data_IF_905532805020
#
_entry.id   IF_905532805020
#
_cell.length_a   1.000
_cell.length_b   1.000
_cell.length_c   1.000
_cell.angle_alpha   90.00
_cell.angle_beta   90.00
_cell.angle_gamma   90.00
#
_symmetry.space_group_name_H-M   'P 1'
#
loop_
_entity.id
_entity.type
_entity.pdbx_description
1 polymer ?
#
# COMPACT_ATOMS: atom_id res chain seq x y z
N UNK A 1 -0.39 -37.00 6.02
CA UNK A 1 0.80 -36.62 5.52
C UNK A 1 1.19 -36.27 4.10
N UNK A 2 0.99 -35.55 3.24
CA UNK A 2 0.76 -35.52 1.83
C UNK A 2 1.63 -34.75 1.18
N UNK A 3 2.93 -35.10 0.62
CA UNK A 3 3.73 -35.09 -0.78
C UNK A 3 3.51 -34.07 -1.91
N UNK A 4 3.52 -33.00 -2.17
CA UNK A 4 3.52 -32.57 -3.63
C UNK A 4 4.21 -32.03 -4.01
N UNK A 5 4.43 -31.75 -5.28
CA UNK A 5 5.50 -31.08 -6.15
C UNK A 5 4.79 -29.29 -6.54
N UNK A 6 5.02 -28.50 -6.64
CA UNK A 6 4.55 -27.18 -6.92
C UNK A 6 5.38 -26.89 -8.36
N UNK A 7 5.01 -27.18 -9.29
CA UNK A 7 6.06 -26.49 -10.21
C UNK A 7 5.46 -25.14 -10.96
N UNK A 8 6.37 -23.89 -10.87
CA UNK A 8 6.31 -23.06 -11.22
C UNK A 8 6.96 -22.16 -12.40
N UNK A 9 6.38 -22.05 -13.26
CA UNK A 9 7.12 -21.62 -14.71
C UNK A 9 6.85 -20.38 -15.07
N UNK A 10 7.76 -18.91 -15.33
CA UNK A 10 7.47 -17.90 -15.69
C UNK A 10 8.95 -17.60 -16.68
N UNK A 11 8.61 -16.80 -17.85
CA UNK A 11 9.37 -16.68 -18.65
C UNK A 11 10.62 -17.26 -19.23
N UNK A 12 9.85 -18.80 -19.21
CA UNK A 12 10.87 -19.77 -19.83
C UNK A 12 11.82 -20.70 -18.85
N UNK A 13 11.40 -20.02 -17.43
CA UNK A 13 12.20 -20.54 -16.88
C UNK A 13 11.50 -21.21 -15.33
N UNK A 14 12.36 -22.44 -14.85
CA UNK A 14 11.42 -23.46 -14.23
C UNK A 14 12.02 -24.07 -12.76
N UNK A 15 10.89 -23.66 -11.95
CA UNK A 15 10.77 -23.92 -10.39
C UNK A 15 10.26 -24.92 -10.07
N UNK A 16 11.07 -26.13 -9.08
CA UNK A 16 10.52 -27.07 -8.82
C UNK A 16 10.57 -27.26 -7.06
N UNK A 17 8.99 -26.62 -6.29
CA UNK A 17 9.30 -26.63 -5.53
C UNK A 17 8.76 -27.76 -4.46
N UNK A 18 9.50 -29.07 -3.47
CA UNK A 18 8.83 -29.59 -3.17
C UNK A 18 8.00 -29.46 -1.80
N UNK A 19 6.66 -29.66 -1.95
CA UNK A 19 5.26 -29.44 -0.76
C UNK A 19 5.25 -30.47 -0.18
N UNK A 20 5.15 -29.75 1.33
CA UNK A 20 4.86 -31.07 2.48
C UNK A 20 3.41 -30.06 2.82
N UNK A 21 2.08 -31.23 2.86
CA UNK A 21 1.05 -30.72 3.23
C UNK A 21 0.60 -31.72 4.87
N UNK A 22 0.77 -31.27 5.72
CA UNK A 22 0.44 -31.57 7.24
C UNK A 22 -0.58 -31.29 7.89
N UNK A 23 -1.55 -31.95 8.44
CA UNK A 23 -2.76 -31.28 9.33
C UNK A 23 -4.15 -30.70 8.84
N UNK A 24 -4.31 -31.34 7.30
CA UNK A 24 -5.30 -31.25 6.55
C UNK A 24 -6.44 -31.02 6.34
N UNK A 25 -6.40 -32.26 7.64
CA UNK A 25 -8.07 -32.43 8.05
C UNK A 25 -8.44 -31.54 9.53
N UNK A 26 -7.07 -30.59 9.77
CA UNK A 26 -7.85 -30.14 10.87
C UNK A 26 -8.10 -28.68 10.57
N UNK A 27 -9.19 -27.97 11.10
CA UNK A 27 -9.91 -27.18 10.63
C UNK A 27 -9.59 -26.19 11.76
N UNK A 28 -8.21 -24.83 11.85
CA UNK A 28 -8.39 -24.07 12.46
C UNK A 28 -10.10 -23.28 13.09
N UNK A 29 -10.23 -23.26 14.66
CA UNK A 29 -11.13 -22.34 14.79
C UNK A 29 -11.10 -21.16 14.78
N UNK A 30 -12.15 -20.32 14.04
CA UNK A 30 -12.13 -19.06 14.08
C UNK A 30 -11.69 -17.95 15.11
N UNK A 31 -10.52 -17.16 15.50
CA UNK A 31 -9.98 -16.59 16.21
C UNK A 31 -10.66 -15.10 16.39
N UNK A 32 -11.61 -14.40 16.96
CA UNK A 32 -12.24 -13.42 17.21
C UNK A 32 -10.83 -12.37 16.78
N UNK A 33 -9.99 -12.19 17.36
CA UNK A 33 -8.74 -11.22 17.20
C UNK A 33 -7.94 -11.56 16.11
N UNK A 34 -7.76 -12.88 15.89
CA UNK A 34 -7.30 -12.81 14.70
C UNK A 34 -7.66 -12.91 13.63
N UNK A 35 -9.09 -13.29 13.20
CA UNK A 35 -10.08 -13.39 11.86
C UNK A 35 -11.18 -12.72 11.78
N UNK A 36 -12.27 -12.59 13.25
CA UNK A 36 -13.24 -11.24 12.85
C UNK A 36 -12.48 -10.16 13.03
N UNK A 37 -11.71 -9.71 13.78
CA UNK A 37 -11.52 -7.80 14.34
C UNK A 37 -10.55 -7.32 13.06
N UNK A 38 -9.87 -8.47 11.89
CA UNK A 38 -9.20 -8.04 10.96
C UNK A 38 -10.68 -8.00 9.80
N UNK A 39 -11.51 -8.78 9.55
CA UNK A 39 -12.79 -8.87 9.18
C UNK A 39 -13.28 -6.83 9.18
N UNK A 40 -13.72 -6.84 10.29
CA UNK A 40 -14.30 -5.66 10.94
C UNK A 40 -13.26 -4.52 10.22
N UNK A 41 -11.86 -4.68 10.50
CA UNK A 41 -11.50 -3.71 9.92
C UNK A 41 -11.13 -3.16 8.63
N UNK A 42 -11.27 -4.73 7.83
CA UNK A 42 -10.97 -4.38 6.66
C UNK A 42 -12.40 -3.65 5.86
N UNK A 43 -13.82 -4.61 6.36
CA UNK A 43 -14.82 -3.55 6.66
C UNK A 43 -14.97 -2.58 6.57
N UNK A 44 -13.87 -1.71 6.88
CA UNK A 44 -14.00 -0.25 7.65
C UNK A 44 -14.96 -0.05 9.02
N UNK A 45 -15.47 -1.37 9.13
CA UNK A 45 -16.57 -1.20 10.49
C UNK A 45 -15.84 -0.07 11.52
N UNK A 46 -15.17 -0.51 11.94
CA UNK A 46 -14.73 0.14 13.24
C UNK A 46 -13.38 1.44 12.53
N UNK A 47 -13.91 1.93 11.83
CA UNK A 47 -13.16 2.57 11.34
C UNK A 47 -13.69 4.38 12.11
N UNK A 48 -12.86 5.34 12.47
CA UNK A 48 -13.60 6.45 12.79
C UNK A 48 -14.20 7.51 12.21
N UNK A 49 -14.93 7.02 11.22
CA UNK A 49 -16.36 7.34 10.59
C UNK A 49 -17.48 6.88 11.07
N UNK A 50 -17.33 5.37 11.73
CA UNK A 50 -17.95 5.27 11.54
C UNK A 50 -18.24 4.14 13.41
N UNK A 51 -18.48 2.99 13.35
CA UNK A 51 -18.54 2.06 15.11
C UNK A 51 -17.39 2.29 15.80
N UNK A 52 -16.18 2.89 15.06
CA UNK A 52 -14.78 3.21 15.29
C UNK A 52 -15.06 4.62 16.36
N UNK A 53 -15.87 5.43 15.92
CA UNK A 53 -16.16 6.69 16.53
C UNK A 53 -15.92 6.87 17.86
N UNK A 54 -15.75 7.77 18.86
CA UNK A 54 -15.53 8.03 19.95
C UNK A 54 -16.76 7.84 20.77
N UNK A 55 -18.19 7.61 20.01
CA UNK A 55 -19.40 7.55 20.34
C UNK A 55 -20.25 6.46 19.91
N UNK A 56 -19.64 5.79 19.11
CA UNK A 56 -19.73 4.63 18.26
C UNK A 56 -20.98 5.49 17.26
N UNK A 57 -21.93 4.33 16.59
CA UNK A 57 -23.13 4.45 16.43
C UNK A 57 -24.33 4.16 16.67
N UNK A 58 -25.34 4.68 16.87
CA UNK A 58 -26.37 4.62 17.73
C UNK A 58 -26.26 3.49 18.75
N UNK A 59 -25.34 4.04 19.76
CA UNK A 59 -24.88 3.08 21.08
C UNK A 59 -24.22 1.85 20.72
N UNK A 60 -23.97 1.60 19.51
CA UNK A 60 -22.99 0.69 19.33
C UNK A 60 -21.65 1.53 18.98
N UNK A 61 -20.06 1.10 19.71
CA UNK A 61 -18.89 1.13 19.55
C UNK A 61 -18.38 0.25 19.62
N UNK A 62 -17.16 0.16 18.74
CA UNK A 62 -15.87 -0.55 18.24
C UNK A 62 -14.82 0.27 18.79
N UNK A 63 -13.48 -1.03 19.17
CA UNK A 63 -12.03 -0.05 19.55
C UNK A 63 -11.90 0.48 17.63
N UNK A 64 -11.25 1.50 17.69
CA UNK A 64 -10.48 2.04 16.93
C UNK A 64 -9.87 1.15 15.83
N UNK A 65 -10.07 0.46 14.77
CA UNK A 65 -9.15 -0.18 13.91
C UNK A 65 -8.87 -1.64 14.59
N UNK A 66 -9.96 -2.01 15.90
CA UNK A 66 -9.52 -3.58 16.51
C UNK A 66 -8.02 -3.22 17.59
N UNK A 67 -8.04 -2.01 18.39
CA UNK A 67 -7.10 -1.95 19.30
C UNK A 67 -7.64 -2.42 20.75
N UNK A 68 -8.72 -3.01 20.66
CA UNK A 68 -9.31 -3.32 22.33
C UNK A 68 -10.26 -4.32 21.47
N UNK A 69 -9.49 -5.72 21.10
CA UNK A 69 -10.74 -7.13 20.97
C UNK A 69 -11.21 -7.59 21.88
N UNK A 70 -10.48 -7.45 23.35
CA UNK A 70 -11.51 -8.45 24.22
C UNK A 70 -12.75 -6.85 24.82
N UNK A 71 -12.72 -6.17 24.96
CA UNK A 71 -13.83 -4.96 24.89
C UNK A 71 -14.53 -4.91 23.54
N UNK A 72 -13.93 -4.90 22.64
CA UNK A 72 -15.22 -5.77 21.07
C UNK A 72 -15.85 -6.51 21.37
N UNK A 73 -15.29 -7.60 21.94
CA UNK A 73 -15.78 -8.91 21.74
C UNK A 73 -17.11 -8.96 22.70
N UNK A 74 -16.82 -8.46 23.76
CA UNK A 74 -17.84 -7.95 24.82
C UNK A 74 -19.17 -6.82 24.52
N UNK A 75 -18.53 -6.19 23.72
CA UNK A 75 -19.83 -5.08 23.52
C UNK A 75 -20.51 -5.32 22.03
N UNK A 76 -19.84 -6.52 21.14
CA UNK A 76 -20.76 -7.18 20.20
C UNK A 76 -21.60 -8.15 21.05
N UNK A 77 -21.15 -9.20 21.90
CA UNK A 77 -21.88 -10.43 22.44
C UNK A 77 -22.46 -10.15 24.00
N UNK A 78 -22.06 -9.36 24.54
CA UNK A 78 -22.60 -8.85 25.62
C UNK A 78 -23.32 -7.61 26.31
N UNK A 79 -22.41 -6.38 25.79
CA UNK A 79 -23.18 -5.16 25.88
C UNK A 79 -24.64 -4.85 26.09
N UNK A 80 -25.25 -5.86 24.97
CA UNK A 80 -26.60 -5.72 24.99
C UNK A 80 -26.97 -7.24 24.17
N UNK A 81 -27.56 -7.66 25.29
CA UNK A 81 -27.62 -9.19 25.01
C UNK A 81 -28.81 -9.27 23.87
N UNK A 82 -28.26 -10.17 22.65
CA UNK A 82 -29.39 -10.67 21.86
C UNK A 82 -29.80 -9.71 20.43
N UNK A 83 -29.28 -8.23 20.53
CA UNK A 83 -29.64 -6.87 19.77
C UNK A 83 -28.64 -6.86 18.44
N UNK A 84 -27.01 -7.72 18.60
CA UNK A 84 -26.26 -7.53 17.69
C UNK A 84 -26.05 -8.83 17.05
N UNK A 85 -26.47 -9.85 17.89
CA UNK A 85 -25.90 -11.12 17.05
C UNK A 85 -27.49 -12.48 17.94
N UNK A 86 -27.37 -13.36 16.68
CA UNK A 86 -28.53 -14.69 17.07
C UNK A 86 -27.77 -15.42 16.48
N UNK A 87 -27.34 -16.20 18.04
CA UNK A 87 -26.84 -17.66 17.80
C UNK A 87 -27.70 -19.07 17.43
N UNK A 88 -28.72 -18.72 17.77
CA UNK A 88 -29.88 -19.68 17.23
C UNK A 88 -29.59 -19.46 15.72
N UNK A 89 -29.66 -18.15 15.35
CA UNK A 89 -30.03 -17.92 13.67
C UNK A 89 -28.89 -17.57 13.32
N UNK A 90 -27.25 -17.78 13.29
CA UNK A 90 -26.33 -17.19 13.35
C UNK A 90 -26.37 -15.78 11.58
N UNK A 91 -26.99 -16.29 10.32
CA UNK A 91 -26.86 -15.90 9.61
C UNK A 91 -27.85 -14.42 9.38
N UNK A 92 -28.64 -14.39 10.21
CA UNK A 92 -29.64 -13.25 10.82
C UNK A 92 -29.50 -12.37 11.85
N UNK A 93 -28.05 -12.52 12.27
CA UNK A 93 -27.18 -11.52 13.34
C UNK A 93 -27.40 -10.52 12.11
N UNK A 94 -27.72 -9.33 13.12
CA UNK A 94 -27.02 -7.72 12.24
C UNK A 94 -25.46 -7.48 12.22
N UNK A 95 -24.57 -8.26 13.08
CA UNK A 95 -23.58 -8.20 12.69
C UNK A 95 -22.76 -8.78 11.72
N UNK A 96 -24.11 -9.11 10.20
CA UNK A 96 -23.96 -10.07 9.67
C UNK A 96 -24.70 -9.84 8.20
N UNK A 97 -26.39 -9.17 8.46
CA UNK A 97 -27.41 -8.48 7.59
C UNK A 97 -27.20 -6.94 7.41
N UNK A 98 -26.55 -6.11 8.39
CA UNK A 98 -26.34 -4.53 8.05
C UNK A 98 -24.87 -4.57 7.43
N UNK A 99 -23.97 -5.07 7.53
CA UNK A 99 -22.52 -4.84 6.28
C UNK A 99 -22.80 -5.43 4.88
N UNK A 100 -23.59 -6.90 5.09
CA UNK A 100 -23.72 -7.18 4.10
C UNK A 100 -25.17 -6.31 3.47
N UNK A 101 -25.63 -5.50 3.77
CA UNK A 101 -26.88 -4.67 3.37
C UNK A 101 -27.89 -5.84 3.10
N UNK A 102 -28.69 -6.59 3.18
CA UNK A 102 -29.64 -7.72 3.53
C UNK A 102 -30.83 -6.71 4.60
N UNK A 103 -30.18 -5.94 5.19
CA UNK A 103 -31.28 -5.10 6.10
C UNK A 103 -30.48 -3.71 5.76
N UNK A 104 -31.29 -2.70 5.95
CA UNK A 104 -31.13 -1.16 5.75
C UNK A 104 -29.67 -0.76 6.76
N UNK A 105 -28.69 -0.59 5.95
CA UNK A 105 -27.22 -0.15 7.39
C UNK A 105 -27.25 1.38 6.71
N UNK A 106 -27.21 2.17 7.79
CA UNK A 106 -26.74 3.68 7.58
C UNK A 106 -25.60 3.99 6.93
N UNK A 107 -24.28 2.98 7.12
CA UNK A 107 -22.95 2.81 6.63
C UNK A 107 -23.01 2.43 5.50
N UNK A 108 -24.18 2.17 4.69
CA UNK A 108 -23.98 0.90 3.18
C UNK A 108 -23.07 -0.01 3.57
N UNK A 109 -23.50 -0.82 2.36
CA UNK A 109 -22.73 -2.05 1.70
C UNK A 109 -21.02 -1.61 2.36
N UNK A 110 -20.79 -3.31 2.98
CA UNK A 110 -19.10 -3.37 3.46
C UNK A 110 -18.65 -4.52 2.86
N UNK A 111 -19.61 -5.61 2.56
CA UNK A 111 -18.92 -6.89 1.94
C UNK A 111 -19.92 -7.20 1.41
N UNK A 112 -20.01 -8.04 0.24
CA UNK A 112 -21.05 -9.04 0.08
C UNK A 112 -21.30 -10.52 1.01
N UNK A 113 -22.56 -10.92 0.51
CA UNK A 113 -23.31 -11.95 1.27
C UNK A 113 -22.35 -13.46 0.63
N UNK A 114 -21.62 -13.63 -0.01
CA UNK A 114 -20.99 -14.88 -0.53
C UNK A 114 -19.57 -14.32 -0.36
N UNK A 115 -19.39 -13.36 0.38
CA UNK A 115 -17.58 -13.08 0.21
C UNK A 115 -16.90 -13.97 1.46
N UNK A 116 -15.88 -13.89 1.52
CA UNK A 116 -15.17 -14.56 2.44
C UNK A 116 -14.87 -13.93 4.06
N UNK A 117 -15.40 -12.35 3.78
CA UNK A 117 -15.20 -11.31 5.07
C UNK A 117 -16.33 -12.48 5.80
N UNK A 118 -17.79 -12.04 4.74
CA UNK A 118 -19.17 -13.10 5.68
C UNK A 118 -19.80 -14.28 5.98
N UNK A 119 -18.52 -15.04 5.60
CA UNK A 119 -18.14 -16.39 5.92
C UNK A 119 -17.28 -16.75 6.95
N UNK A 120 -15.99 -15.84 7.58
CA UNK A 120 -15.05 -16.23 8.50
C UNK A 120 -16.45 -15.39 9.58
N UNK A 121 -17.23 -14.40 9.82
CA UNK A 121 -17.92 -13.99 10.75
C UNK A 121 -18.74 -15.02 11.07
N UNK A 122 -20.00 -15.53 10.22
CA UNK A 122 -20.40 -16.40 9.53
C UNK A 122 -20.32 -18.21 10.57
N UNK A 123 -18.97 -18.44 10.33
CA UNK A 123 -18.19 -19.29 11.03
C UNK A 123 -18.01 -19.17 12.09
N UNK A 124 -17.34 -17.88 12.89
CA UNK A 124 -17.26 -17.60 14.19
C UNK A 124 -18.83 -17.82 15.24
N UNK A 125 -19.83 -17.15 14.66
CA UNK A 125 -20.68 -17.00 15.11
C UNK A 125 -21.74 -18.72 15.06
N UNK A 126 -21.21 -19.32 14.07
CA UNK A 126 -21.66 -21.02 14.45
C UNK A 126 -21.29 -21.55 15.98
N UNK A 127 -20.16 -20.92 15.47
CA UNK A 127 -18.94 -21.57 17.02
C UNK A 127 -19.45 -21.00 17.79
N UNK A 128 -20.08 -20.22 18.35
CA UNK A 128 -20.96 -19.97 19.08
C UNK A 128 -20.38 -18.48 19.68
N UNK A 129 -19.73 -17.53 18.99
CA UNK A 129 -18.86 -16.19 19.21
C UNK A 129 -18.21 -16.79 20.00
N UNK A 130 -16.82 -17.67 20.04
CA UNK A 130 -16.46 -18.00 21.12
C UNK A 130 -15.43 -16.44 21.60
N UNK A 131 -14.97 -16.28 22.84
CA UNK A 131 -13.76 -15.36 23.13
C UNK A 131 -12.29 -16.58 22.58
N UNK A 132 -11.14 -15.97 22.15
CA UNK A 132 -9.86 -16.11 22.42
C UNK A 132 -9.67 -16.46 23.86
N UNK A 133 -8.71 -17.13 23.75
CA UNK A 133 -7.97 -17.89 24.56
C UNK A 133 -6.57 -17.25 25.11
N UNK A 134 -6.38 -17.44 26.26
CA UNK A 134 -5.18 -16.41 26.40
C UNK A 134 -3.81 -16.32 26.17
N UNK A 135 -3.64 -17.35 25.56
CA UNK A 135 -2.72 -18.19 24.76
C UNK A 135 -2.69 -18.00 23.49
N UNK A 136 -3.31 -17.35 22.76
CA UNK A 136 -3.66 -17.07 21.90
C UNK A 136 -2.12 -16.51 20.75
N UNK A 137 -1.51 -17.09 20.29
CA UNK A 137 -0.62 -16.80 19.28
C UNK A 137 -0.99 -15.19 18.89
N UNK A 138 0.32 -14.91 18.97
CA UNK A 138 0.29 -13.17 18.40
C UNK A 138 1.21 -12.80 17.25
N UNK A 139 0.67 -12.01 16.60
CA UNK A 139 1.59 -11.87 15.21
C UNK A 139 3.00 -11.02 15.67
N UNK A 140 3.83 -11.62 15.28
CA UNK A 140 5.26 -10.50 15.73
C UNK A 140 5.57 -9.90 14.58
N UNK A 141 5.28 -10.43 13.41
CA UNK A 141 5.52 -9.38 12.15
C UNK A 141 4.67 -9.16 10.97
N UNK A 142 4.30 -8.40 10.09
CA UNK A 142 4.23 -8.26 8.82
C UNK A 142 5.16 -8.56 7.81
N UNK A 143 5.22 -9.46 6.80
CA UNK A 143 6.03 -9.30 5.50
C UNK A 143 5.14 -9.58 4.36
N UNK A 144 5.45 -8.49 3.46
CA UNK A 144 4.64 -7.94 1.94
C UNK A 144 5.37 -8.51 0.84
N UNK A 145 4.94 -9.35 -0.10
CA UNK A 145 5.60 -9.74 -1.24
C UNK A 145 5.13 -9.23 -2.44
N UNK A 146 5.73 -8.18 -3.10
CA UNK A 146 7.38 -8.55 -3.67
C UNK A 146 7.69 -7.50 -2.21
N UNK A 147 9.24 -7.08 -1.67
CA UNK A 147 9.12 -6.38 -0.77
C UNK A 147 9.51 -4.73 -1.80
N UNK A 148 9.36 -4.80 -2.88
CA UNK A 148 9.54 -3.63 -3.54
C UNK A 148 8.75 -3.94 -5.13
N UNK A 149 8.47 -2.85 -5.60
CA UNK A 149 7.16 -2.87 -6.77
C UNK A 149 7.76 -1.96 -7.75
N UNK A 150 8.35 -2.14 -9.19
CA UNK A 150 8.40 -1.49 -10.02
C UNK A 150 7.04 -1.33 -11.12
N UNK A 151 6.64 -0.69 -11.61
CA UNK A 151 5.28 -1.11 -12.49
C UNK A 151 5.71 -0.05 -13.88
N UNK A 152 5.23 -0.26 -14.66
CA UNK A 152 5.06 0.81 -15.62
C UNK A 152 3.73 1.91 -15.92
N UNK A 153 3.82 3.10 -15.79
CA UNK A 153 2.67 3.84 -16.08
C UNK A 153 2.27 3.63 -16.82
N UNK A 154 0.47 3.77 -17.70
CA UNK A 154 -0.17 3.60 -18.60
C UNK A 154 0.00 5.44 -19.43
N UNK A 155 0.27 5.14 -20.75
CA UNK A 155 -0.07 5.79 -21.99
C UNK A 155 -1.40 7.04 -21.52
N UNK A 156 -1.45 8.33 -21.63
CA UNK A 156 -3.00 8.39 -21.87
C UNK A 156 -3.28 8.00 -23.63
N UNK A 157 -4.49 7.50 -23.48
CA UNK A 157 -5.41 7.03 -24.52
C UNK A 157 -4.96 5.24 -24.85
N UNK A 158 -3.78 4.62 -23.83
CA UNK A 158 -3.68 3.36 -23.69
C UNK A 158 -4.84 2.40 -22.98
N UNK A 159 -4.99 1.31 -22.86
CA UNK A 159 -5.23 0.75 -22.03
C UNK A 159 -3.76 -0.08 -20.57
N UNK A 160 -4.37 -0.13 -19.62
CA UNK A 160 -3.46 -1.07 -18.90
C UNK A 160 -3.03 -1.82 -19.36
N UNK A 161 -1.33 -1.68 -19.48
CA UNK A 161 -0.88 -2.94 -19.93
C UNK A 161 -0.70 -4.23 -18.80
N UNK A 162 -0.57 -5.00 -19.40
CA UNK A 162 -0.48 -5.79 -18.04
C UNK A 162 1.02 -6.17 -17.17
N UNK A 163 1.89 -5.34 -17.48
CA UNK A 163 3.34 -4.53 -16.56
C UNK A 163 2.43 -3.89 -16.03
N UNK A 164 1.47 -3.25 -16.19
CA UNK A 164 1.02 -1.98 -15.01
C UNK A 164 0.24 -2.16 -13.55
N UNK A 165 0.02 -3.50 -13.74
CA UNK A 165 -0.54 -4.03 -11.58
C UNK A 165 0.68 -5.43 -11.38
N UNK A 166 0.39 -5.24 -10.35
CA UNK A 166 1.33 -6.30 -9.65
C UNK A 166 0.17 -6.90 -8.10
N UNK A 167 -0.26 -8.12 -7.69
CA UNK A 167 -0.33 -8.57 -6.66
C UNK A 167 0.14 -8.75 -5.39
N UNK A 168 -0.19 -8.25 -4.47
CA UNK A 168 0.42 -8.67 -3.02
C UNK A 168 0.19 -9.66 -2.77
N UNK A 169 1.33 -10.10 -1.72
CA UNK A 169 1.00 -10.54 -0.76
C UNK A 169 1.36 -10.71 0.49
N UNK A 170 0.39 -10.67 1.30
CA UNK A 170 0.83 -10.48 2.88
C UNK A 170 1.00 -11.58 3.84
N UNK A 171 1.87 -11.33 4.41
CA UNK A 171 2.36 -12.97 5.63
C UNK A 171 2.20 -12.23 6.77
N UNK A 172 1.53 -12.89 7.83
CA UNK A 172 2.05 -12.57 9.18
C UNK A 172 2.53 -13.68 9.70
N UNK A 173 3.89 -13.15 10.59
CA UNK A 173 4.41 -14.03 11.02
C UNK A 173 3.91 -13.85 12.68
N UNK A 174 3.89 -15.69 13.38
CA UNK A 174 3.06 -15.80 14.97
C UNK A 174 4.48 -15.98 15.68
N UNK A 175 4.03 -15.20 16.86
CA UNK A 175 5.14 -15.84 18.46
C UNK A 175 5.18 -17.00 18.22
N UNK A 176 4.50 -18.17 18.11
CA UNK A 176 4.31 -19.62 18.09
C UNK A 176 4.99 -20.22 17.08
N UNK A 177 6.04 -19.74 15.91
CA UNK A 177 6.71 -19.92 14.86
C UNK A 177 5.69 -20.04 13.50
N UNK A 178 4.16 -20.21 13.81
CA UNK A 178 3.80 -20.41 12.60
C UNK A 178 3.90 -19.10 11.66
N UNK A 179 3.63 -19.22 10.55
CA UNK A 179 2.88 -17.89 9.37
C UNK A 179 1.51 -18.39 8.50
N UNK A 180 1.07 -17.25 8.35
CA UNK A 180 -0.02 -17.57 7.40
C UNK A 180 -0.48 -15.71 6.27
N UNK A 181 -1.13 -16.69 5.51
CA UNK A 181 -1.36 -15.06 4.21
C UNK A 181 -2.39 -14.83 4.58
N UNK A 182 -2.62 -13.58 5.17
CA UNK A 182 -3.64 -12.56 5.68
C UNK A 182 -3.52 -11.47 4.39
N UNK A 183 -3.11 -11.71 3.15
CA UNK A 183 -3.70 -10.83 2.16
C UNK A 183 -5.42 -10.43 2.00
N UNK A 184 -6.10 -11.53 2.04
CA UNK A 184 -7.90 -11.65 2.30
C UNK A 184 -8.23 -10.58 3.19
N UNK A 185 -6.96 -10.28 4.41
CA UNK A 185 -7.70 -9.90 5.57
C UNK A 185 -7.46 -8.51 5.64
N UNK A 186 -6.24 -8.42 4.66
CA UNK A 186 -5.27 -6.70 5.18
C UNK A 186 -6.00 -5.67 4.20
N UNK A 187 -5.92 -4.29 5.06
CA UNK A 187 -6.68 -3.17 4.37
C UNK A 187 -5.27 -2.49 3.75
N UNK A 188 -5.62 -2.06 2.32
CA UNK A 188 -4.46 -1.36 1.88
C UNK A 188 -5.19 -0.52 1.36
N UNK A 189 -3.92 1.03 1.53
CA UNK A 189 -3.87 2.33 1.31
C UNK A 189 -2.81 2.47 0.46
N UNK A 190 -2.58 4.06 -0.12
CA UNK A 190 -1.47 4.47 -1.32
C UNK A 190 -1.51 5.33 -0.75
N UNK A 191 -0.16 5.48 -0.63
CA UNK A 191 0.24 7.37 -0.26
C UNK A 191 -0.25 8.31 -1.54
N UNK A 192 0.19 7.79 -2.78
CA UNK A 192 0.29 8.80 -3.62
C UNK A 192 -0.72 8.21 -4.90
N UNK A 193 -2.22 8.54 -4.88
CA UNK A 193 -2.97 7.37 -5.65
C UNK A 193 -2.98 8.00 -6.82
N UNK A 194 -2.31 9.18 -7.13
CA UNK A 194 -2.10 9.56 -8.99
C UNK A 194 -0.85 9.39 -9.28
N UNK A 195 -0.41 8.07 -8.47
CA UNK A 195 1.23 7.88 -9.54
C UNK A 195 0.45 5.92 -9.46
N UNK A 196 0.25 5.60 -8.41
CA UNK A 196 -0.12 3.97 -7.75
C UNK A 196 -1.48 3.98 -6.80
N UNK A 197 -2.23 3.30 -7.51
CA UNK A 197 -3.94 2.58 -6.75
C UNK A 197 -3.56 1.53 -6.55
N UNK A 198 -4.03 0.70 -5.09
CA UNK A 198 -4.20 -0.42 -4.67
C UNK A 198 -5.72 -1.13 -4.30
N UNK A 199 -5.70 -2.01 -5.06
CA UNK A 199 -7.13 -2.69 -4.54
C UNK A 199 -7.77 -3.25 -3.01
N UNK A 200 -8.55 -3.28 -3.20
CA UNK A 200 -8.73 -4.14 -1.46
C UNK A 200 -8.30 -5.27 -1.54
N UNK A 201 -8.14 -6.19 -2.92
CA UNK A 201 -7.66 -7.63 -3.50
C UNK A 201 -5.39 -7.50 -2.98
N UNK A 202 -5.39 -6.35 -2.67
CA UNK A 202 -3.96 -6.34 -2.82
C UNK A 202 -3.32 -6.20 -4.05
N UNK A 203 -4.16 -5.63 -5.22
CA UNK A 203 -3.90 -5.68 -6.79
C UNK A 203 -3.25 -4.71 -6.86
N UNK A 204 -1.80 -3.70 -7.01
CA UNK A 204 -1.21 -2.59 -7.07
C UNK A 204 -1.10 -2.10 -8.43
N UNK A 205 -1.66 -1.20 -9.05
CA UNK A 205 -1.67 -0.35 -10.00
C UNK A 205 -1.01 1.05 -11.01
N UNK A 206 0.06 0.64 -11.32
CA UNK A 206 -0.02 2.10 -11.82
C UNK A 206 -0.52 2.82 -12.54
N UNK A 207 -0.35 3.98 -12.65
CA UNK A 207 -1.05 5.53 -12.90
C UNK A 207 -0.26 5.90 -13.61
N UNK A 208 -0.09 7.01 -13.47
CA UNK A 208 1.30 8.14 -13.73
C UNK A 208 2.59 7.88 -12.95
N UNK A 209 3.45 8.33 -13.86
CA UNK A 209 4.77 8.36 -13.19
C UNK A 209 5.36 9.25 -11.93
N UNK A 210 5.46 8.37 -10.96
CA UNK A 210 6.06 8.48 -9.52
C UNK A 210 6.58 7.60 -8.68
N UNK A 211 6.15 7.75 -7.32
CA UNK A 211 6.50 6.93 -6.31
C UNK A 211 5.04 7.12 -5.53
N UNK A 212 4.93 5.72 -5.02
CA UNK A 212 4.14 6.07 -3.68
C UNK A 212 4.57 4.96 -2.75
N UNK A 213 4.11 4.90 -1.29
CA UNK A 213 4.02 3.72 -0.24
C UNK A 213 2.40 2.65 -0.70
N UNK A 214 2.43 1.79 -0.78
CA UNK A 214 1.25 1.09 -0.23
C UNK A 214 1.77 0.63 1.30
N UNK A 215 0.26 0.70 1.64
CA UNK A 215 0.34 0.60 3.19
C UNK A 215 -0.55 -0.82 3.21
N UNK A 216 0.03 -1.55 4.06
CA UNK A 216 -0.54 -3.13 3.76
C UNK A 216 -0.92 -3.19 5.59
N UNK A 217 -2.40 -3.08 6.43
CA UNK A 217 -2.63 -3.11 7.81
C UNK A 217 -3.32 -4.56 7.96
N UNK A 218 -2.51 -5.20 8.88
CA UNK A 218 -3.19 -6.30 9.59
C UNK A 218 -3.31 -6.26 11.16
N UNK A 219 -4.37 -6.19 11.98
CA UNK A 219 -4.11 -5.93 13.53
C UNK A 219 -3.85 -4.65 13.69
N UNK A 220 -3.27 -5.24 14.36
CA UNK A 220 -2.26 -3.93 14.98
C UNK A 220 -0.74 -3.33 14.40
N UNK A 221 -0.75 -4.15 13.05
CA UNK A 221 0.59 -4.18 12.43
C UNK A 221 0.60 -3.52 11.22
N UNK A 222 1.52 -2.69 10.53
CA UNK A 222 1.57 -1.56 9.67
C UNK A 222 2.50 -1.68 8.54
N UNK A 223 2.89 -2.06 7.44
CA UNK A 223 4.01 -2.10 6.96
C UNK A 223 4.23 -1.26 5.42
N UNK A 224 4.78 -0.65 4.94
CA UNK A 224 4.78 0.12 3.87
C UNK A 224 6.12 -0.33 2.97
N UNK A 225 4.86 -0.96 1.74
CA UNK A 225 5.65 -1.20 0.55
C UNK A 225 5.91 -0.22 -0.56
N UNK A 226 7.39 0.20 -1.10
CA UNK A 226 8.04 1.27 -2.04
C UNK A 226 7.18 0.63 -3.41
N UNK A 227 6.55 1.84 -4.17
CA UNK A 227 6.13 1.65 -5.49
C UNK A 227 6.22 2.65 -6.10
N UNK A 228 7.21 2.04 -7.28
CA UNK A 228 7.93 3.25 -8.34
C UNK A 228 7.32 2.88 -9.47
N UNK A 229 6.36 3.57 -10.52
CA UNK A 229 5.85 4.17 -11.57
C UNK A 229 6.56 4.45 -12.29
N UNK A 230 7.09 3.72 -13.41
CA UNK A 230 8.33 4.43 -14.09
C UNK A 230 7.54 4.96 -15.60
N UNK A 231 7.66 5.96 -16.41
CA UNK A 231 7.50 5.91 -18.01
C UNK A 231 7.18 4.28 -18.93
N UNK A 232 6.21 3.63 -19.35
CA UNK A 232 6.22 3.31 -20.52
C UNK A 232 6.95 3.67 -21.89
N UNK A 233 7.32 2.47 -22.49
CA UNK A 233 8.35 3.02 -23.70
C UNK A 233 9.98 2.42 -23.89
N UNK A 234 10.80 2.44 -24.26
CA UNK A 234 12.13 2.19 -24.44
C UNK A 234 13.17 3.26 -23.91
N UNK A 235 13.70 2.20 -22.71
CA UNK A 235 14.76 2.53 -21.89
C UNK A 235 15.78 3.53 -22.24
N UNK A 236 15.98 4.59 -22.76
CA UNK A 236 17.28 5.09 -22.57
C UNK A 236 17.97 4.48 -21.74
N UNK A 237 19.40 4.73 -22.95
CA UNK A 237 20.86 4.06 -22.21
C UNK A 237 21.00 4.50 -20.88
N UNK A 238 21.42 4.20 -20.20
CA UNK A 238 22.06 4.95 -19.11
C UNK A 238 23.52 4.73 -19.37
N UNK A 239 24.13 6.16 -18.78
CA UNK A 239 25.27 6.30 -19.32
C UNK A 239 26.11 5.71 -18.11
N UNK A 240 27.01 5.46 -18.16
CA UNK A 240 28.44 5.16 -17.56
C UNK A 240 28.95 6.05 -16.93
N UNK A 241 28.34 6.07 -15.48
CA UNK A 241 28.54 7.33 -14.51
C UNK A 241 29.76 7.25 -13.72
N UNK A 242 30.53 7.96 -13.17
CA UNK A 242 31.70 7.95 -12.56
C UNK A 242 31.50 7.64 -11.35
N UNK A 243 31.92 6.40 -9.97
CA UNK A 243 31.34 6.70 -9.29
C UNK A 243 32.70 7.05 -7.85
N UNK A 244 32.54 8.19 -7.22
CA UNK A 244 32.88 8.25 -6.25
C UNK A 244 33.64 7.76 -4.99
N UNK A 245 32.12 7.29 -4.62
CA UNK A 245 31.74 6.86 -3.61
C UNK A 245 30.18 6.13 -3.28
N UNK A 246 30.25 5.46 -2.20
CA UNK A 246 29.04 4.78 -1.77
C UNK A 246 27.62 6.01 -2.23
N UNK A 247 27.70 6.59 -1.51
CA UNK A 247 26.51 7.55 -2.20
C UNK A 247 26.11 7.73 -3.59
N UNK A 248 27.09 7.71 -4.06
CA UNK A 248 26.93 7.42 -5.87
C UNK A 248 26.09 6.58 -6.49
N UNK A 249 26.84 5.13 -5.93
CA UNK A 249 26.23 4.18 -6.39
C UNK A 249 24.86 3.66 -5.76
N UNK A 250 24.29 4.09 -4.49
CA UNK A 250 22.79 3.93 -4.38
C UNK A 250 22.28 5.14 -5.23
N UNK A 251 22.60 6.43 -5.45
CA UNK A 251 22.07 7.30 -6.51
C UNK A 251 22.03 6.77 -8.11
N UNK A 252 23.02 6.06 -9.00
CA UNK A 252 23.15 5.57 -9.89
C UNK A 252 22.10 4.55 -9.67
N UNK A 253 22.12 3.75 -8.82
CA UNK A 253 20.78 2.36 -8.84
C UNK A 253 19.70 3.23 -8.82
N UNK A 254 19.35 4.26 -8.10
CA UNK A 254 17.59 4.91 -8.02
C UNK A 254 17.39 5.04 -9.43
N UNK A 255 18.08 5.99 -9.99
CA UNK A 255 18.34 6.72 -11.04
C UNK A 255 17.66 5.55 -12.09
N UNK A 256 18.96 4.49 -12.03
CA UNK A 256 18.18 3.43 -13.06
C UNK A 256 16.82 2.71 -12.59
N UNK A 257 16.45 2.29 -11.58
CA UNK A 257 15.50 2.56 -11.20
C UNK A 257 13.98 3.26 -11.99
N UNK A 258 14.35 4.53 -11.61
CA UNK A 258 13.47 5.53 -12.03
C UNK A 258 13.46 6.05 -13.39
N UNK A 259 14.54 4.74 -14.67
CA UNK A 259 14.14 5.58 -15.80
C UNK A 259 14.98 6.74 -15.99
N UNK A 260 15.76 7.36 -15.04
CA UNK A 260 15.94 8.66 -15.56
C UNK A 260 17.41 9.13 -15.26
N UNK A 261 18.26 9.50 -16.95
CA UNK A 261 19.33 9.84 -17.37
C UNK A 261 19.67 10.83 -16.77
N UNK A 262 20.67 11.12 -16.11
CA UNK A 262 21.11 12.30 -15.39
C UNK A 262 21.76 13.02 -16.54
N UNK A 263 21.55 14.79 -16.42
CA UNK A 263 22.32 15.95 -16.92
C UNK A 263 23.67 15.63 -17.34
N UNK A 264 25.06 15.99 -18.21
CA UNK A 264 25.71 15.92 -17.69
C UNK A 264 26.33 17.24 -17.02
N UNK A 265 27.35 17.14 -16.83
CA UNK A 265 28.38 18.10 -15.82
C UNK A 265 27.61 19.51 -16.10
N UNK A 266 27.65 20.62 -15.26
CA UNK A 266 27.85 21.81 -15.52
C UNK A 266 28.92 22.73 -15.41
N UNK A 267 29.31 23.53 -16.06
CA UNK A 267 30.38 24.80 -15.62
C UNK A 267 29.44 25.74 -14.80
N UNK A 268 30.62 26.43 -13.33
CA UNK A 268 30.22 27.41 -12.88
C UNK A 268 29.50 28.45 -13.32
N UNK A 269 29.63 28.51 -14.31
CA UNK A 269 29.14 29.69 -15.38
C UNK A 269 27.84 29.86 -15.70
N UNK A 270 27.09 28.25 -15.95
CA UNK A 270 26.12 27.97 -16.64
C UNK A 270 24.81 27.19 -15.56
N UNK A 271 25.34 27.98 -14.10
CA UNK A 271 24.56 27.62 -13.01
C UNK A 271 23.14 28.04 -12.87
N UNK A 272 22.99 28.79 -13.53
CA UNK A 272 21.60 29.98 -13.20
C UNK A 272 20.11 29.45 -14.57
N UNK A 273 19.42 28.60 -13.64
CA UNK A 273 18.37 28.32 -14.35
C UNK A 273 17.44 26.94 -13.88
N UNK A 274 17.58 26.32 -12.45
CA UNK A 274 16.70 25.82 -12.38
C UNK A 274 17.24 24.44 -11.42
N UNK A 275 18.12 23.94 -11.11
CA UNK A 275 18.87 22.66 -10.52
C UNK A 275 18.59 23.17 -9.37
N UNK A 276 17.86 21.44 -9.00
CA UNK A 276 18.34 21.22 -7.25
C UNK A 276 19.60 20.72 -7.39
N UNK A 277 20.49 20.82 -6.52
CA UNK A 277 22.40 20.05 -6.25
C UNK A 277 22.01 19.29 -5.17
N UNK A 278 23.04 18.02 -5.66
CA UNK A 278 23.10 16.99 -4.67
C UNK A 278 24.54 17.11 -4.36
N UNK A 279 25.36 16.72 -3.49
CA UNK A 279 26.26 16.97 -2.94
C UNK A 279 27.43 16.31 -3.84
N UNK A 280 27.03 15.16 -4.38
CA UNK A 280 27.94 14.59 -5.92
C UNK A 280 27.87 15.59 -7.12
N UNK A 281 27.76 16.91 -7.48
CA UNK A 281 27.35 17.56 -8.11
C UNK A 281 26.64 17.66 -9.84
N UNK A 282 25.88 16.35 -9.38
CA UNK A 282 24.54 16.34 -10.33
C UNK A 282 23.35 17.11 -10.39
N UNK A 283 23.28 18.05 -11.28
CA UNK A 283 21.94 18.72 -12.10
C UNK A 283 21.15 17.71 -12.46
N UNK A 284 19.86 18.04 -11.37
CA UNK A 284 18.70 16.96 -11.65
C UNK A 284 17.42 18.21 -12.41
N UNK A 285 17.31 18.25 -13.46
CA UNK A 285 16.52 18.67 -15.01
C UNK A 285 15.23 18.99 -14.00
N UNK A 286 14.36 19.96 -13.99
CA UNK A 286 12.70 19.69 -13.85
C UNK A 286 12.51 19.28 -15.26
N UNK A 287 11.71 18.34 -15.43
CA UNK A 287 10.96 17.20 -16.17
C UNK A 287 9.93 18.65 -16.92
N UNK A 288 10.09 19.38 -18.07
CA UNK A 288 8.95 20.30 -18.41
C UNK A 288 7.44 19.45 -18.74
N UNK A 289 6.61 19.50 -18.03
CA UNK A 289 5.06 18.77 -18.52
C UNK A 289 4.16 19.53 -19.02
N UNK A 290 4.88 20.58 -20.06
CA UNK A 290 4.17 21.36 -21.17
C UNK A 290 4.61 20.51 -22.45
N UNK A 291 4.20 20.17 -23.13
CA UNK A 291 4.91 19.14 -24.52
C UNK A 291 4.91 20.41 -24.99
N UNK A 292 5.84 20.96 -25.91
CA UNK A 292 6.62 21.67 -27.06
C UNK A 292 8.42 21.20 -27.00
N UNK A 293 8.48 21.30 -28.21
CA UNK A 293 9.78 20.91 -29.08
C UNK A 293 10.71 22.38 -28.90
N UNK A 294 11.74 22.52 -28.67
CA UNK A 294 12.64 24.22 -29.27
C UNK A 294 13.03 24.14 -29.76
N UNK A 295 12.19 24.83 -30.85
CA UNK A 295 12.22 25.83 -32.09
C UNK A 295 12.17 27.23 -31.73
N UNK A 296 13.73 27.80 -32.13
CA UNK A 296 13.78 29.11 -32.03
C UNK A 296 13.41 29.95 -30.56
N UNK A 297 14.58 30.63 -30.81
CA UNK A 297 14.81 32.06 -29.84
C UNK A 297 14.39 33.21 -30.65
N UNK A 298 12.89 34.16 -29.86
CA UNK A 298 13.71 35.20 -30.83
C UNK A 298 13.87 36.48 -30.25
N UNK A 299 14.77 37.29 -31.40
CA UNK A 299 14.91 38.48 -30.61
C UNK A 299 14.46 39.03 -30.27
N UNK A 300 14.59 40.32 -29.76
CA UNK A 300 14.23 41.55 -29.61
C UNK A 300 12.34 41.44 -28.58
N UNK A 301 12.39 42.00 -27.89
CA UNK A 301 11.33 42.54 -27.09
C UNK A 301 11.62 43.37 -25.90
N UNK A 302 11.72 44.44 -25.52
CA UNK A 302 12.11 45.57 -24.46
C UNK A 302 11.30 44.91 -23.13
N UNK A 303 11.73 45.18 -22.27
CA UNK A 303 10.81 45.47 -20.87
C UNK A 303 12.12 44.76 -19.80
N UNK A 304 12.04 45.92 -19.31
CA UNK A 304 12.77 46.52 -17.69
C UNK A 304 13.75 45.79 -16.70
N UNK A 305 15.14 46.04 -17.31
CA UNK A 305 16.33 45.60 -16.22
C UNK A 305 16.58 46.75 -15.66
N UNK A 306 16.31 46.97 -14.60
CA UNK A 306 17.48 47.89 -13.75
C UNK A 306 18.57 47.42 -13.46
N UNK A 307 19.39 47.48 -13.74
CA UNK A 307 20.77 47.51 -13.94
C UNK A 307 21.61 47.68 -12.09
N UNK A 308 21.86 46.62 -11.77
CA UNK A 308 23.56 47.11 -10.35
C UNK A 308 24.10 46.20 -11.27
N UNK A 309 25.36 47.01 -11.10
CA UNK A 309 26.45 46.53 -11.33
C UNK A 309 27.26 46.18 -10.33
N UNK A 310 28.57 45.25 -10.11
CA UNK A 310 28.93 44.25 -8.70
C UNK A 310 31.05 45.12 -9.51
N UNK A 311 31.01 45.99 -9.25
CA UNK A 311 32.36 46.07 -9.66
C UNK A 311 32.97 47.26 -7.72
N UNK A 312 33.75 46.37 -7.28
CA UNK A 312 33.97 46.64 -5.69
C UNK A 312 35.51 47.94 -5.48
N UNK A 313 35.47 49.10 -5.50
CA UNK A 313 36.11 49.84 -4.88
C UNK A 313 35.53 51.75 -4.45
N UNK A 314 35.70 51.70 -3.36
CA UNK A 314 35.64 52.97 -2.64
C UNK A 314 33.87 53.54 -2.05
N UNK A 315 33.68 53.12 -1.07
CA UNK A 315 33.94 54.53 -0.01
C UNK A 315 34.27 53.91 1.37
N UNK A 316 35.27 54.23 2.11
CA UNK A 316 35.60 54.70 3.30
C UNK A 316 35.14 56.05 3.58
N UNK A 317 34.68 56.52 4.97
CA UNK A 317 33.91 57.44 5.90
C UNK A 317 33.26 58.43 5.75
N UNK A 318 32.48 58.62 5.84
CA UNK A 318 31.31 59.69 6.49
C UNK A 318 30.00 59.52 7.30
#
# INVERSE_FOLDING_TARGET
>A
MGRWTLVVTVGGRRLVVPVTVRRADMTSPVRFGLDVMPVLTKGGCNSGSCHGASRGQRGFRLSVFGFDPAGDHFRITREFVGRRIDLARPAESLLLTKPSEQVVHGGGQRFDADSEMYRVLLKWLEQGAPRDPQDVSRVKRLEVFPSEVVLSGTRPGEDAAAESSHRLVVRAHYDDGTDRDVTGLTVFTSTNTASAVVSADGVVSGQRRGESFVMAMFGEHNVGLPVIVVPGGPVAAFPDLPVANRVDELIHRKLRKLRVVPSPLCDDSTSFAGCTWTRSGCCLSRVNTTGSSPTSVPTSGSGWWTSCSSDPSSLISG
#
